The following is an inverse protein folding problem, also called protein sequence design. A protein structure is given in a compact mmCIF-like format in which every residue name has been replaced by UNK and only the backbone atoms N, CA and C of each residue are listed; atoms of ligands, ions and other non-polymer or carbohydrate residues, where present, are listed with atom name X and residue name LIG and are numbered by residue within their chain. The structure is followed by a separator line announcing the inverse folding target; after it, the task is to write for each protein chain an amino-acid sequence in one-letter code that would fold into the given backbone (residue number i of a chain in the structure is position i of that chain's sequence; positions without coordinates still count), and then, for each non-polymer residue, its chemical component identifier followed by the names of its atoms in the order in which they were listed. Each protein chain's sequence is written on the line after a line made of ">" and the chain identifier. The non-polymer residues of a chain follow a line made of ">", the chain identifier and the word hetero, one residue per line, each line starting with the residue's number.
data_IF_677850916235
#
_entry.id   IF_677850916235
#
_cell.length_a   1.000
_cell.length_b   1.000
_cell.length_c   1.000
_cell.angle_alpha   90.00
_cell.angle_beta   90.00
_cell.angle_gamma   90.00
#
_symmetry.space_group_name_H-M   'P 1'
#
loop_
_entity.id
_entity.type
_entity.pdbx_description
1 polymer ?
#
# COMPACT_ATOMS: atom_id res chain seq x y z
N UNK A 1 -14.52 -33.37 -10.26
CA UNK A 1 -14.95 -31.82 -9.99
C UNK A 1 -13.69 -30.95 -9.79
N UNK A 2 -13.95 -29.69 -10.56
CA UNK A 2 -12.69 -28.51 -10.11
C UNK A 2 -12.57 -28.12 -8.62
N UNK A 3 -11.19 -28.40 -8.45
CA UNK A 3 -11.39 -27.43 -6.77
C UNK A 3 -11.71 -26.01 -6.91
N UNK A 4 -13.47 -25.86 -6.18
CA UNK A 4 -13.23 -24.76 -5.90
C UNK A 4 -12.28 -23.45 -5.16
N UNK A 5 -11.66 -22.73 -6.17
CA UNK A 5 -10.61 -21.63 -5.63
C UNK A 5 -10.85 -21.40 -4.52
N UNK A 6 -10.25 -21.53 -3.50
CA UNK A 6 -10.31 -20.52 -2.27
C UNK A 6 -10.52 -19.55 -2.47
N UNK A 7 -11.19 -18.49 -2.06
CA UNK A 7 -10.82 -16.96 -2.38
C UNK A 7 -9.90 -16.42 -1.15
N UNK A 8 -8.38 -15.72 -1.06
CA UNK A 8 -8.18 -15.70 -0.45
C UNK A 8 -8.33 -14.74 0.77
N UNK A 9 -7.67 -14.60 2.08
CA UNK A 9 -8.53 -13.80 2.86
C UNK A 9 -8.20 -12.67 2.26
N UNK A 10 -8.61 -11.23 2.61
CA UNK A 10 -9.22 -9.85 2.59
C UNK A 10 -9.04 -9.21 3.76
N UNK A 11 -8.04 -8.41 3.80
CA UNK A 11 -7.22 -7.67 5.09
C UNK A 11 -7.91 -6.38 4.93
N UNK A 12 -8.69 -5.34 5.82
CA UNK A 12 -8.35 -3.86 5.43
C UNK A 12 -8.28 -3.26 6.72
N UNK A 13 -7.17 -2.14 6.70
CA UNK A 13 -5.97 -1.93 7.02
C UNK A 13 -6.74 -0.02 7.14
N UNK A 14 -6.63 0.47 8.49
CA UNK A 14 -6.92 1.57 8.91
C UNK A 14 -5.52 2.27 8.71
N UNK A 15 -5.09 3.14 7.49
CA UNK A 15 -4.05 3.43 7.18
C UNK A 15 -3.87 4.74 8.35
N UNK A 16 -4.86 5.86 8.82
CA UNK A 16 -4.27 6.86 9.67
C UNK A 16 -4.47 8.06 8.43
N UNK A 17 -4.95 8.00 6.99
CA UNK A 17 -5.33 8.67 6.35
C UNK A 17 -5.64 10.62 6.77
N UNK A 18 -4.48 11.02 5.86
CA UNK A 18 -4.89 12.59 6.36
C UNK A 18 -6.31 13.29 6.46
N UNK A 19 -6.93 13.87 7.19
CA UNK A 19 -7.80 14.70 7.59
C UNK A 19 -7.81 15.66 6.37
N UNK A 20 -8.77 16.07 5.67
CA UNK A 20 -8.89 17.31 4.56
C UNK A 20 -8.16 16.52 3.33
N UNK A 21 -7.06 15.48 3.06
CA UNK A 21 -6.62 15.11 1.78
C UNK A 21 -8.10 14.29 1.58
N UNK A 22 -8.24 15.02 -0.03
CA UNK A 22 -9.40 13.81 -0.66
C UNK A 22 -8.40 12.95 -1.07
N UNK A 23 -9.04 11.07 -1.79
CA UNK A 23 -8.63 10.10 -1.80
C UNK A 23 -8.45 10.74 -3.65
N UNK A 24 -9.03 11.38 -4.15
CA UNK A 24 -8.78 11.44 -5.04
C UNK A 24 -9.22 12.60 -6.10
N UNK A 25 -8.67 12.96 -7.48
CA UNK A 25 -8.30 14.13 -7.60
C UNK A 25 -10.31 15.05 -8.47
N UNK A 26 -11.13 14.07 -7.86
CA UNK A 26 -12.71 14.52 -8.50
C UNK A 26 -13.07 15.86 -7.90
N UNK A 27 -12.58 15.83 -6.94
CA UNK A 27 -12.96 17.34 -5.94
C UNK A 27 -11.92 18.38 -5.44
N UNK A 28 -10.87 18.51 -6.30
CA UNK A 28 -9.63 18.78 -5.89
C UNK A 28 -8.40 18.96 -5.49
N UNK A 29 -7.03 18.36 -6.20
CA UNK A 29 -6.17 17.88 -5.36
C UNK A 29 -4.84 19.11 -5.20
N UNK A 30 -4.84 19.83 -4.03
CA UNK A 30 -3.97 21.05 -3.98
C UNK A 30 -2.78 20.86 -3.76
N UNK A 31 -1.58 21.37 -3.49
CA UNK A 31 -0.73 21.28 -3.44
C UNK A 31 -0.25 21.12 -1.62
N UNK A 32 -1.46 21.34 -0.86
CA UNK A 32 -1.80 21.56 0.70
C UNK A 32 -1.73 20.18 0.94
N UNK A 33 -2.96 20.10 0.19
CA UNK A 33 -3.50 18.58 0.59
C UNK A 33 -2.38 17.08 -0.02
N UNK A 34 -1.03 17.52 -1.93
CA UNK A 34 -0.09 16.65 -1.24
C UNK A 34 0.80 16.99 -0.47
N UNK A 35 1.03 18.03 0.15
CA UNK A 35 2.07 18.44 1.41
C UNK A 35 1.58 17.64 2.75
N UNK A 36 0.77 17.24 3.02
CA UNK A 36 -0.30 16.59 3.97
C UNK A 36 -0.22 15.04 3.81
N UNK A 37 -0.25 14.64 2.70
CA UNK A 37 -0.37 13.37 1.78
C UNK A 37 1.11 12.32 2.27
N UNK A 38 2.48 13.81 1.43
CA UNK A 38 3.43 13.25 1.82
C UNK A 38 3.90 13.14 3.12
N UNK A 39 3.76 14.09 4.04
CA UNK A 39 3.76 13.91 5.60
C UNK A 39 3.29 12.65 6.24
N UNK A 40 2.59 12.12 5.61
CA UNK A 40 1.81 10.99 6.70
C UNK A 40 2.14 9.94 5.56
N UNK A 41 2.80 9.62 4.42
CA UNK A 41 3.26 8.20 3.84
C UNK A 41 4.30 7.55 4.71
N UNK A 42 5.40 7.92 5.30
CA UNK A 42 5.84 7.21 6.08
C UNK A 42 5.22 5.66 6.85
N UNK A 43 4.50 6.86 7.68
CA UNK A 43 3.54 5.97 8.78
C UNK A 43 2.50 5.21 8.34
N UNK A 44 2.06 5.62 7.09
CA UNK A 44 0.73 4.69 6.53
C UNK A 44 2.10 3.09 6.14
N UNK A 45 3.25 3.76 5.48
CA UNK A 45 3.67 2.26 4.97
C UNK A 45 4.34 1.31 6.10
N UNK A 46 4.65 1.91 7.18
CA UNK A 46 4.95 1.25 8.22
C UNK A 46 3.80 0.07 8.62
N UNK A 47 2.65 0.76 8.69
CA UNK A 47 1.23 -0.09 9.09
C UNK A 47 0.84 -1.28 8.13
N UNK A 48 1.43 -0.78 6.73
CA UNK A 48 1.22 -1.77 5.57
C UNK A 48 2.17 -2.56 5.93
N UNK A 49 3.50 -2.33 6.21
CA UNK A 49 4.54 -3.18 6.25
C UNK A 49 4.88 -4.53 7.35
N UNK A 50 3.84 -3.79 8.81
CA UNK A 50 3.80 -4.44 9.91
C UNK A 50 2.56 -5.91 9.36
N UNK A 51 1.46 -4.71 8.53
CA UNK A 51 0.15 -6.34 8.16
C UNK A 51 0.75 -7.21 7.32
N UNK A 52 1.82 -7.00 6.53
CA UNK A 52 2.54 -7.79 5.88
C UNK A 52 3.16 -8.88 6.48
N UNK A 53 4.23 -8.51 7.11
CA UNK A 53 4.98 -9.41 8.22
C UNK A 53 3.93 -10.36 9.00
N UNK A 54 2.73 -10.18 9.28
CA UNK A 54 2.19 -10.73 10.45
C UNK A 54 1.32 -11.94 8.82
N UNK A 55 1.76 -11.80 7.95
CA UNK A 55 1.22 -12.91 7.06
C UNK A 55 1.67 -14.43 6.68
N UNK A 56 0.91 -15.47 7.36
CA UNK A 56 1.56 -16.69 7.42
C UNK A 56 1.71 -17.39 6.30
N UNK A 57 1.58 -16.75 4.56
CA UNK A 57 1.73 -17.25 3.40
C UNK A 57 3.30 -16.84 2.85
N UNK A 58 4.16 -16.35 3.78
CA UNK A 58 5.31 -15.53 3.62
C UNK A 58 5.91 -16.58 2.57
N UNK A 59 6.88 -16.35 1.81
CA UNK A 59 7.92 -17.17 1.32
C UNK A 59 8.83 -17.17 1.98
N UNK A 60 9.28 -19.01 3.02
CA UNK A 60 10.68 -18.88 3.64
C UNK A 60 11.68 -19.26 2.79
N UNK A 61 11.68 -19.31 1.27
CA UNK A 61 12.28 -20.10 0.59
C UNK A 61 14.16 -19.00 0.16
N UNK A 62 13.98 -17.62 1.29
CA UNK A 62 15.19 -16.91 0.65
C UNK A 62 14.61 -16.45 -0.74
N UNK A 63 13.56 -16.95 -1.61
CA UNK A 63 13.23 -15.53 -2.94
C UNK A 63 13.05 -13.96 -2.19
N UNK A 64 13.20 -12.65 -2.75
CA UNK A 64 12.34 -11.27 -2.19
C UNK A 64 10.58 -11.81 -2.49
N UNK A 65 10.73 -11.24 -1.37
CA UNK A 65 9.10 -10.60 -1.22
C UNK A 65 8.87 -9.94 -2.33
N UNK A 66 7.30 -10.08 -3.07
CA UNK A 66 6.35 -9.84 -3.51
C UNK A 66 5.23 -8.92 -3.49
N UNK A 67 5.18 -7.54 -3.68
CA UNK A 67 3.82 -6.70 -3.19
C UNK A 67 4.05 -5.58 -4.47
N UNK A 68 2.39 -6.07 -4.79
CA UNK A 68 1.51 -5.53 -6.11
C UNK A 68 0.54 -4.12 -5.31
N UNK A 69 0.80 -3.18 -5.62
CA UNK A 69 -0.39 -2.15 -5.05
C UNK A 69 -0.88 -1.67 -6.33
N UNK A 70 -2.25 -1.73 -6.20
CA UNK A 70 -3.14 -1.26 -7.52
C UNK A 70 -4.04 0.17 -7.09
N UNK A 71 -3.61 0.73 -7.87
CA UNK A 71 -4.31 1.82 -8.13
C UNK A 71 -5.36 1.89 -9.18
N UNK A 72 -6.46 2.62 -9.37
CA UNK A 72 -7.72 2.73 -9.97
C UNK A 72 -6.88 4.62 -10.66
N UNK A 73 -8.07 5.12 -12.07
CA UNK A 73 -7.74 6.18 -12.76
C UNK A 73 -8.27 7.25 -11.79
N UNK A 74 -8.76 6.96 -10.93
CA UNK A 74 -8.80 8.64 -9.91
C UNK A 74 -7.97 8.84 -8.72
N UNK A 75 -7.05 7.80 -9.01
CA UNK A 75 -6.02 7.25 -7.71
C UNK A 75 -4.38 6.83 -8.26
N UNK A 76 -4.36 8.06 -9.50
CA UNK A 76 -2.75 7.44 -9.69
C UNK A 76 -1.66 8.07 -8.89
N UNK A 77 -1.83 9.26 -8.11
CA UNK A 77 -0.84 9.83 -7.44
C UNK A 77 -1.04 8.87 -6.43
N UNK A 78 -1.67 9.06 -5.29
CA UNK A 78 -1.83 8.09 -4.16
C UNK A 78 -0.98 6.90 -3.78
N UNK A 79 -1.42 5.76 -4.73
CA UNK A 79 -1.24 4.57 -4.47
C UNK A 79 0.47 4.48 -5.36
N UNK A 80 0.26 5.41 -6.07
CA UNK A 80 2.22 5.38 -6.38
C UNK A 80 3.02 5.83 -5.55
N UNK A 81 2.44 6.75 -5.08
CA UNK A 81 3.25 7.26 -3.45
C UNK A 81 3.81 6.49 -2.95
N UNK A 82 2.22 5.56 -2.01
CA UNK A 82 2.25 4.68 -1.62
C UNK A 82 3.09 3.42 -1.60
N UNK A 83 3.41 2.94 -2.96
CA UNK A 83 4.00 2.03 -3.33
C UNK A 83 5.86 2.49 -3.06
N UNK A 84 5.81 3.69 -3.31
CA UNK A 84 7.41 4.32 -3.12
C UNK A 84 7.69 4.20 -1.61
N UNK A 85 6.91 4.64 -0.77
CA UNK A 85 7.19 4.78 0.66
C UNK A 85 7.05 3.19 1.42
N UNK A 86 6.44 2.66 0.69
CA UNK A 86 6.09 1.14 1.35
C UNK A 86 7.42 0.41 0.71
N UNK A 87 8.49 0.37 -0.53
CA UNK A 87 9.48 0.08 -1.04
C UNK A 87 10.85 0.65 0.13
N UNK A 88 10.66 2.03 0.34
CA UNK A 88 11.41 2.16 1.34
C UNK A 88 11.16 1.80 2.72
N UNK A 89 10.63 1.49 3.23
CA UNK A 89 9.96 0.72 4.43
C UNK A 89 10.11 -0.77 4.51
N UNK A 90 9.95 -1.43 3.50
CA UNK A 90 10.68 -2.82 3.59
C UNK A 90 11.57 -3.36 3.08
N UNK A 91 12.56 -2.43 2.50
CA UNK A 91 14.26 -2.40 2.02
C UNK A 91 14.33 -3.38 1.04
N UNK A 92 15.32 -3.66 0.67
CA UNK A 92 15.98 -4.24 -0.65
C UNK A 92 15.12 -5.75 -1.04
N UNK A 93 15.16 -6.49 -0.02
CA UNK A 93 14.97 -7.94 0.16
C UNK A 93 13.20 -7.68 -0.26
N UNK A 94 12.82 -6.96 -0.78
CA UNK A 94 10.98 -6.84 -1.16
C UNK A 94 11.12 -6.16 -2.47
N UNK A 95 10.88 -6.26 -3.41
CA UNK A 95 9.91 -5.90 -4.75
C UNK A 95 8.78 -5.28 -4.98
N UNK A 96 8.17 -3.73 -4.86
CA UNK A 96 6.79 -3.40 -4.96
C UNK A 96 6.97 -2.75 -6.27
N UNK A 97 5.62 -3.46 -6.96
CA UNK A 97 5.52 -2.88 -7.94
C UNK A 97 3.69 -2.28 -8.37
#
# INVERSE_FOLDING_TARGET
>A
GEPAERAAPVTRLGLGWPGGVPDGGRHGFTPAHRAALEAALPGMAERIAAALDDDPRQSHDGSPRRVLVLGFEELMYAPLRLGTALEAALGTDTEVR
#
